data_IF_323952049730
#
_entry.id   IF_323952049730
#
_cell.length_a   1.000
_cell.length_b   1.000
_cell.length_c   1.000
_cell.angle_alpha   90.00
_cell.angle_beta   90.00
_cell.angle_gamma   90.00
#
_symmetry.space_group_name_H-M   'P 1'
#
loop_
_entity.id
_entity.type
_entity.pdbx_description
1 polymer ?
#
# COMPACT_ATOMS: atom_id res chain seq x y z
N UNK A 1 12.32 41.55 -55.14
CA UNK A 1 13.18 40.83 -55.06
C UNK A 1 13.74 39.57 -54.44
N UNK A 2 12.72 38.29 -54.40
CA UNK A 2 13.30 37.36 -55.39
C UNK A 2 14.96 36.79 -54.90
N UNK A 3 14.77 35.64 -53.97
CA UNK A 3 15.85 34.97 -54.01
C UNK A 3 15.43 33.28 -53.92
N UNK A 4 15.87 32.87 -54.61
CA UNK A 4 15.15 31.07 -55.01
C UNK A 4 16.00 30.56 -55.33
N UNK A 5 15.95 28.84 -54.92
CA UNK A 5 16.68 27.66 -55.35
C UNK A 5 18.02 27.49 -54.13
N UNK A 6 18.02 26.57 -53.60
CA UNK A 6 18.45 25.09 -54.62
C UNK A 6 18.12 23.77 -53.29
N UNK A 7 17.44 22.72 -54.74
CA UNK A 7 17.43 21.16 -53.86
C UNK A 7 18.16 20.72 -53.85
N UNK A 8 18.76 19.48 -53.74
CA UNK A 8 19.12 18.00 -54.46
C UNK A 8 18.67 16.75 -53.10
N UNK A 9 18.54 16.13 -54.56
CA UNK A 9 17.73 14.75 -54.70
C UNK A 9 19.02 13.47 -53.97
N UNK A 10 19.09 12.37 -53.65
CA UNK A 10 19.87 11.04 -54.10
C UNK A 10 19.20 10.42 -52.78
N UNK A 11 18.18 9.55 -52.75
CA UNK A 11 18.16 8.00 -53.61
C UNK A 11 19.59 7.25 -52.82
N UNK A 12 18.97 5.64 -52.27
CA UNK A 12 19.31 4.88 -52.39
C UNK A 12 19.09 3.96 -51.93
N UNK A 13 18.19 2.29 -52.80
CA UNK A 13 17.39 1.29 -52.97
C UNK A 13 18.06 0.33 -52.19
N UNK A 14 17.23 -0.52 -51.50
CA UNK A 14 17.44 -2.27 -52.23
C UNK A 14 16.66 -2.89 -51.17
N UNK A 15 15.43 -4.04 -51.58
CA UNK A 15 15.47 -4.96 -52.40
C UNK A 15 15.83 -6.15 -51.08
N UNK A 16 14.69 -6.70 -50.55
CA UNK A 16 14.58 -8.53 -50.70
C UNK A 16 13.28 -8.95 -51.27
N UNK A 17 12.40 -9.36 -52.64
CA UNK A 17 11.73 -9.87 -52.55
C UNK A 17 12.22 -11.09 -53.37
N UNK A 18 11.58 -12.29 -52.74
CA UNK A 18 12.24 -13.81 -53.35
C UNK A 18 11.67 -15.00 -52.17
N UNK A 19 11.31 -15.32 -52.13
CA UNK A 19 10.29 -16.49 -53.08
C UNK A 19 9.00 -17.03 -52.67
N UNK A 20 8.07 -17.27 -53.21
CA UNK A 20 6.95 -18.09 -53.38
C UNK A 20 6.92 -19.66 -53.99
N UNK A 21 6.17 -20.18 -53.54
CA UNK A 21 5.91 -21.06 -53.65
C UNK A 21 4.67 -22.34 -53.52
N UNK A 22 3.66 -21.88 -54.51
CA UNK A 22 2.52 -22.78 -53.72
C UNK A 22 2.66 -23.71 -54.57
N UNK A 23 1.64 -24.76 -54.51
CA UNK A 23 0.51 -25.76 -54.61
C UNK A 23 1.19 -26.78 -55.77
N UNK A 24 1.81 -28.36 -55.64
CA UNK A 24 0.72 -29.54 -56.77
C UNK A 24 0.78 -30.69 -55.67
N UNK A 25 -0.19 -31.37 -55.51
CA UNK A 25 -0.82 -32.48 -55.03
C UNK A 25 -0.65 -33.55 -56.37
N UNK A 26 -0.29 -34.97 -56.05
CA UNK A 26 -0.78 -35.79 -56.76
C UNK A 26 -1.16 -36.99 -55.89
N UNK A 27 -3.00 -37.60 -56.37
CA UNK A 27 -3.19 -38.55 -55.87
C UNK A 27 -2.16 -40.13 -55.97
N UNK A 28 -2.45 -41.00 -55.32
CA UNK A 28 -1.85 -42.43 -55.44
C UNK A 28 -2.81 -43.05 -56.25
N UNK A 29 -2.16 -44.03 -57.05
CA UNK A 29 -2.91 -45.54 -57.55
C UNK A 29 -2.21 -46.89 -57.36
N UNK A 30 -2.57 -47.97 -56.94
CA UNK A 30 -2.73 -49.12 -57.28
C UNK A 30 -1.50 -50.21 -57.23
N UNK A 31 -1.55 -51.03 -56.30
CA UNK A 31 -1.82 -52.82 -55.94
C UNK A 31 -0.82 -53.57 -57.38
N UNK A 32 -0.89 -54.41 -57.18
CA UNK A 32 -0.24 -55.69 -57.27
C UNK A 32 -0.16 -56.64 -59.04
N UNK A 33 0.58 -57.80 -58.84
CA UNK A 33 1.81 -58.16 -58.62
C UNK A 33 2.70 -58.65 -59.36
N UNK A 34 3.85 -59.12 -59.08
CA UNK A 34 4.90 -60.19 -60.00
C UNK A 34 4.83 -61.31 -59.08
N UNK A 35 4.77 -62.34 -58.67
CA UNK A 35 4.79 -63.99 -58.23
C UNK A 35 6.37 -64.29 -59.13
N UNK A 36 7.20 -64.67 -58.38
CA UNK A 36 7.91 -65.83 -58.63
C UNK A 36 8.53 -66.58 -57.27
N UNK A 37 8.59 -67.89 -57.25
CA UNK A 37 9.32 -68.81 -57.16
C UNK A 37 10.24 -68.93 -55.45
N UNK A 38 8.69 -69.66 -54.74
CA UNK A 38 9.43 -70.46 -53.79
C UNK A 38 10.73 -71.31 -53.69
N UNK A 39 11.62 -71.46 -53.05
CA UNK A 39 11.95 -72.21 -52.66
C UNK A 39 12.45 -72.19 -50.92
N UNK A 40 12.10 -72.26 -50.18
CA UNK A 40 12.10 -72.59 -48.49
C UNK A 40 12.67 -73.78 -48.48
N UNK A 41 14.04 -74.24 -47.95
CA UNK A 41 13.98 -75.09 -46.86
C UNK A 41 14.51 -74.70 -45.42
N UNK A 42 13.96 -75.60 -44.70
CA UNK A 42 14.29 -75.27 -43.27
C UNK A 42 15.35 -75.90 -42.31
N UNK A 43 16.24 -75.33 -42.10
CA UNK A 43 16.92 -75.85 -41.10
C UNK A 43 18.15 -75.14 -40.55
N UNK A 44 17.58 -74.16 -38.99
CA UNK A 44 18.06 -74.34 -38.20
C UNK A 44 17.50 -73.21 -37.30
N UNK A 45 17.15 -72.80 -35.96
CA UNK A 45 17.96 -74.07 -34.38
C UNK A 45 16.86 -74.03 -33.84
N UNK A 46 16.47 -74.75 -33.48
CA UNK A 46 15.74 -75.02 -32.07
C UNK A 46 16.30 -74.69 -30.77
N UNK A 47 16.41 -73.61 -30.88
CA UNK A 47 17.83 -73.29 -29.80
C UNK A 47 17.03 -72.13 -28.22
N UNK A 48 15.91 -70.86 -29.21
CA UNK A 48 15.44 -69.87 -28.61
C UNK A 48 14.24 -70.12 -27.71
N UNK A 49 13.48 -70.81 -27.30
CA UNK A 49 12.36 -71.20 -26.84
C UNK A 49 12.51 -71.47 -24.97
N UNK A 50 13.83 -72.13 -24.75
CA UNK A 50 13.94 -72.57 -23.62
C UNK A 50 15.07 -71.40 -22.85
N UNK A 51 15.13 -70.32 -23.02
CA UNK A 51 15.98 -68.98 -22.57
C UNK A 51 15.11 -68.23 -22.61
N UNK A 52 13.81 -67.85 -23.34
CA UNK A 52 12.44 -66.78 -23.34
C UNK A 52 12.11 -67.12 -21.87
N UNK A 53 11.73 -68.85 -21.72
CA UNK A 53 10.83 -68.70 -20.87
C UNK A 53 11.67 -68.97 -19.58
N UNK A 54 12.85 -69.04 -19.35
CA UNK A 54 13.95 -68.58 -18.35
C UNK A 54 13.97 -67.26 -17.97
N UNK A 55 13.75 -66.67 -18.90
CA UNK A 55 14.34 -65.04 -19.08
C UNK A 55 12.96 -64.54 -18.03
N UNK A 56 11.97 -64.82 -18.25
CA UNK A 56 10.64 -64.80 -17.95
C UNK A 56 10.23 -64.26 -16.26
N UNK A 57 10.21 -66.08 -15.93
CA UNK A 57 10.15 -65.94 -14.80
C UNK A 57 11.57 -65.17 -14.06
N UNK A 58 12.42 -65.60 -14.15
CA UNK A 58 13.21 -64.38 -13.43
C UNK A 58 12.81 -62.88 -13.68
N UNK A 59 12.34 -62.48 -14.10
CA UNK A 59 11.79 -61.12 -14.49
C UNK A 59 10.80 -60.87 -13.23
N UNK A 60 10.04 -62.02 -13.65
CA UNK A 60 9.12 -61.88 -12.63
C UNK A 60 9.05 -61.90 -10.83
N UNK A 61 10.13 -62.97 -10.59
CA UNK A 61 10.98 -63.03 -9.50
C UNK A 61 11.71 -61.87 -8.71
N UNK A 62 11.98 -61.25 -9.75
CA UNK A 62 12.92 -59.66 -9.40
C UNK A 62 11.55 -58.59 -9.03
N UNK A 63 10.09 -58.31 -9.39
CA UNK A 63 9.95 -57.46 -8.77
C UNK A 63 9.49 -57.41 -7.07
N UNK A 64 8.93 -58.74 -6.51
CA UNK A 64 9.19 -58.81 -5.49
C UNK A 64 10.12 -58.93 -4.18
N UNK A 65 11.61 -59.00 -4.81
CA UNK A 65 12.77 -58.69 -4.74
C UNK A 65 12.74 -57.32 -4.18
N UNK A 66 13.19 -57.19 -5.45
CA UNK A 66 13.37 -55.21 -5.43
C UNK A 66 12.00 -54.87 -4.40
N UNK A 67 10.76 -55.14 -4.22
CA UNK A 67 9.70 -54.49 -3.17
C UNK A 67 10.52 -54.52 -1.73
N UNK A 68 10.49 -56.33 -1.71
CA UNK A 68 11.17 -56.64 -0.18
C UNK A 68 12.31 -55.49 -0.15
N UNK A 69 13.67 -55.07 -1.01
CA UNK A 69 14.77 -54.24 -0.16
C UNK A 69 13.97 -52.84 -0.63
N UNK A 70 13.12 -52.40 -0.86
CA UNK A 70 13.28 -51.53 -0.69
C UNK A 70 12.08 -50.66 0.26
N UNK A 71 11.41 -51.88 0.92
CA UNK A 71 10.68 -51.76 2.47
C UNK A 71 11.71 -51.81 3.61
N UNK A 72 12.99 -52.93 3.06
CA UNK A 72 14.64 -52.96 4.05
C UNK A 72 15.02 -51.36 4.47
N UNK A 73 15.05 -50.95 2.91
CA UNK A 73 16.35 -49.55 2.82
C UNK A 73 15.62 -47.99 2.66
N UNK A 74 14.04 -47.93 3.28
CA UNK A 74 13.48 -47.07 4.11
C UNK A 74 13.42 -46.41 5.17
N UNK A 75 14.33 -47.09 6.20
CA UNK A 75 14.94 -46.40 7.45
C UNK A 75 16.59 -45.70 7.22
N UNK A 76 16.79 -45.17 6.68
CA UNK A 76 17.72 -44.02 6.59
C UNK A 76 17.14 -42.76 7.81
N UNK A 77 17.93 -42.27 8.93
CA UNK A 77 17.70 -41.32 9.30
C UNK A 77 17.55 -40.11 8.97
N UNK A 78 16.01 -39.47 8.60
CA UNK A 78 15.87 -38.94 8.17
C UNK A 78 16.77 -37.20 8.40
N UNK A 79 17.42 -36.82 7.93
CA UNK A 79 18.25 -35.56 7.92
C UNK A 79 17.43 -34.78 8.09
N UNK A 80 17.55 -34.43 9.39
CA UNK A 80 16.70 -33.34 9.89
C UNK A 80 16.59 -32.01 9.02
N UNK A 81 15.40 -32.07 8.61
CA UNK A 81 15.31 -30.63 7.91
C UNK A 81 15.68 -29.67 9.21
N UNK A 82 16.60 -28.99 8.92
CA UNK A 82 16.85 -28.13 10.16
C UNK A 82 15.22 -27.33 10.68
N UNK A 83 15.27 -27.47 11.75
CA UNK A 83 13.94 -27.00 12.10
C UNK A 83 13.67 -25.91 12.04
N UNK A 84 12.59 -24.81 11.05
CA UNK A 84 12.95 -23.61 11.16
C UNK A 84 12.94 -22.75 12.39
N UNK A 85 14.47 -22.20 12.54
CA UNK A 85 14.89 -21.60 14.16
C UNK A 85 13.78 -20.59 14.15
N UNK A 86 12.69 -20.61 15.09
CA UNK A 86 11.67 -19.63 15.33
C UNK A 86 12.48 -18.27 15.24
N UNK A 87 11.84 -17.79 14.75
CA UNK A 87 12.11 -16.43 14.34
C UNK A 87 11.23 -15.97 15.64
N UNK A 88 12.06 -15.58 17.04
CA UNK A 88 11.64 -14.97 18.24
C UNK A 88 9.85 -13.67 17.95
N UNK A 89 9.23 -14.33 18.21
CA UNK A 89 8.02 -13.08 17.70
C UNK A 89 8.49 -11.78 18.61
N UNK A 90 8.27 -10.84 18.06
CA UNK A 90 8.60 -9.50 18.57
C UNK A 90 7.93 -8.99 19.96
N UNK A 91 8.12 -8.45 20.49
CA UNK A 91 7.73 -7.84 21.62
C UNK A 91 6.51 -7.05 21.21
N UNK A 92 5.52 -6.87 21.51
CA UNK A 92 4.06 -5.84 21.39
C UNK A 92 4.81 -4.77 22.09
N UNK A 93 4.35 -3.72 21.06
CA UNK A 93 4.48 -2.41 21.74
C UNK A 93 3.20 -1.40 22.33
N UNK A 94 1.90 -2.27 22.36
CA UNK A 94 0.98 -1.78 22.48
C UNK A 94 0.87 -1.22 23.94
N UNK A 95 1.12 -2.11 24.57
CA UNK A 95 1.50 -1.91 25.95
C UNK A 95 2.24 -0.47 26.81
N UNK A 96 3.27 -0.64 26.39
CA UNK A 96 4.83 0.31 26.62
C UNK A 96 3.89 1.73 25.92
N UNK A 97 3.44 1.75 24.80
CA UNK A 97 2.83 2.92 24.04
C UNK A 97 1.43 3.75 24.38
N UNK A 98 0.44 2.73 25.15
CA UNK A 98 -0.77 3.83 25.89
C UNK A 98 0.04 3.74 26.77
N UNK A 99 0.76 3.56 27.88
CA UNK A 99 1.74 4.11 29.19
C UNK A 99 2.13 5.33 28.53
N UNK A 100 3.01 5.08 27.63
CA UNK A 100 3.56 6.49 27.91
C UNK A 100 2.95 7.36 27.36
N UNK A 101 1.54 7.40 26.50
CA UNK A 101 0.98 8.69 26.24
C UNK A 101 0.27 9.23 27.36
N UNK A 102 -0.42 8.12 28.67
CA UNK A 102 -1.00 8.57 30.02
C UNK A 102 0.23 9.34 30.36
N UNK A 103 1.38 9.17 30.82
CA UNK A 103 2.52 9.50 31.22
C UNK A 103 3.10 11.05 30.45
N UNK A 104 3.03 11.04 29.01
CA UNK A 104 3.15 11.97 28.68
C UNK A 104 2.31 13.81 28.71
N UNK A 105 0.74 13.07 28.52
CA UNK A 105 -0.62 13.70 29.25
C UNK A 105 -0.44 14.18 30.64
N UNK A 106 0.03 13.69 31.38
CA UNK A 106 0.24 13.58 32.96
C UNK A 106 1.37 14.65 33.65
N UNK A 107 2.19 14.84 32.56
CA UNK A 107 3.89 15.43 32.36
C UNK A 107 3.50 16.42 32.27
N UNK A 108 2.63 16.79 31.06
CA UNK A 108 1.95 18.19 30.87
C UNK A 108 0.90 18.81 31.31
N UNK A 109 0.28 18.56 32.32
CA UNK A 109 -0.58 18.63 33.49
C UNK A 109 0.15 18.93 34.85
N UNK A 110 1.07 18.05 35.23
CA UNK A 110 1.73 18.64 36.12
C UNK A 110 2.63 20.02 36.54
N UNK A 111 2.66 20.52 37.42
CA UNK A 111 3.51 21.37 38.14
C UNK A 111 3.98 21.63 39.20
N UNK A 112 4.20 22.78 40.13
CA UNK A 112 5.77 22.67 40.92
C UNK A 112 4.33 22.26 42.18
N UNK A 113 4.56 21.12 43.19
CA UNK A 113 3.76 20.52 44.12
C UNK A 113 2.19 20.05 43.90
N UNK A 114 2.59 19.53 42.40
CA UNK A 114 1.94 18.05 42.24
C UNK A 114 2.83 17.05 41.32
N UNK A 115 3.85 17.08 41.67
CA UNK A 115 5.00 15.57 41.25
C UNK A 115 4.58 14.53 41.86
N UNK A 116 3.58 14.58 42.68
CA UNK A 116 2.77 12.81 43.29
C UNK A 116 1.84 12.38 42.25
N UNK A 117 1.60 13.46 41.35
CA UNK A 117 0.93 12.82 40.19
C UNK A 117 1.75 11.65 38.80
N UNK A 118 2.80 11.90 39.29
CA UNK A 118 3.64 11.55 37.92
C UNK A 118 4.13 10.17 38.43
N UNK A 119 3.95 9.93 39.96
CA UNK A 119 4.38 9.01 40.94
C UNK A 119 4.25 7.49 39.84
N UNK A 120 2.61 7.13 39.96
CA UNK A 120 2.04 6.04 38.93
C UNK A 120 3.40 6.02 37.78
N UNK A 121 3.70 6.47 37.18
CA UNK A 121 4.50 6.69 35.95
C UNK A 121 6.06 6.55 36.26
N UNK A 122 7.31 7.45 37.32
CA UNK A 122 8.52 7.46 36.61
C UNK A 122 8.33 7.60 38.28
N UNK A 123 9.62 7.01 38.85
CA UNK A 123 9.65 6.31 39.98
C UNK A 123 10.94 7.52 40.83
N UNK A 124 11.43 8.10 39.92
CA UNK A 124 12.45 8.59 40.17
C UNK A 124 12.12 10.61 40.84
N UNK A 125 12.85 11.14 41.13
CA UNK A 125 12.68 12.24 42.26
C UNK A 125 12.62 13.37 40.87
N UNK A 126 11.26 14.03 40.93
CA UNK A 126 11.71 15.14 39.80
C UNK A 126 11.36 16.48 40.83
N UNK A 127 11.62 17.61 40.02
CA UNK A 127 10.94 19.07 40.93
C UNK A 127 10.54 20.03 39.55
N UNK A 128 9.27 20.27 39.32
CA UNK A 128 8.71 20.92 38.17
C UNK A 128 8.46 22.42 39.07
N UNK A 129 9.43 23.54 37.92
CA UNK A 129 9.34 24.58 38.28
C UNK A 129 8.47 25.43 37.45
N UNK A 130 7.15 24.84 36.32
CA UNK A 130 5.92 25.33 36.16
C UNK A 130 4.56 25.08 36.86
N UNK A 131 3.78 26.03 36.65
CA UNK A 131 2.52 26.08 37.40
C UNK A 131 1.59 24.70 37.15
N UNK A 132 0.97 24.07 38.53
CA UNK A 132 0.24 22.86 37.58
C UNK A 132 -0.86 23.54 37.06
N UNK A 133 -1.42 22.62 35.81
CA UNK A 133 -2.18 22.99 35.01
C UNK A 133 -2.26 24.14 33.84
N UNK A 134 -0.53 24.70 33.68
CA UNK A 134 -0.47 25.54 32.80
C UNK A 134 -0.47 24.98 31.45
N UNK A 135 0.01 24.08 31.82
CA UNK A 135 0.18 23.17 30.37
C UNK A 135 -0.85 22.14 30.15
N UNK A 136 -1.54 21.53 29.44
CA UNK A 136 -2.10 20.02 28.81
C UNK A 136 -2.03 20.04 27.90
N UNK A 137 -1.87 18.60 27.65
CA UNK A 137 -2.06 17.88 26.08
C UNK A 137 -4.07 17.97 26.14
N UNK A 138 -4.32 18.47 24.83
CA UNK A 138 -5.91 18.24 24.39
C UNK A 138 -6.05 17.18 23.74
N UNK A 139 -4.76 16.92 22.90
CA UNK A 139 -4.53 15.62 22.22
C UNK A 139 -3.47 14.87 22.57
N UNK A 140 -3.60 13.42 22.33
CA UNK A 140 -1.78 12.94 22.69
C UNK A 140 -2.37 11.91 21.07
N UNK A 141 -1.21 11.59 21.25
CA UNK A 141 -0.86 9.83 20.22
C UNK A 141 0.42 9.57 19.87
N UNK A 142 1.13 8.11 20.02
CA UNK A 142 2.27 7.52 19.91
C UNK A 142 2.20 7.77 18.38
N UNK A 143 3.23 8.29 17.87
CA UNK A 143 3.64 8.24 16.22
C UNK A 143 5.05 7.43 15.85
N UNK A 144 5.62 6.91 16.85
CA UNK A 144 7.00 6.07 16.86
C UNK A 144 7.57 5.48 18.40
N UNK A 145 7.72 3.77 17.89
CA UNK A 145 7.56 3.02 18.78
C UNK A 145 8.81 2.34 18.58
N UNK A 146 10.09 1.84 19.54
CA UNK A 146 11.30 1.34 19.15
C UNK A 146 11.61 -0.04 20.08
N UNK A 147 11.43 -0.91 20.26
CA UNK A 147 12.34 -1.71 21.28
C UNK A 147 14.04 -1.47 21.24
N UNK A 148 14.61 -0.67 22.43
CA UNK A 148 16.04 -0.56 22.51
C UNK A 148 16.95 -1.76 22.50
N UNK A 149 16.25 -2.23 23.83
CA UNK A 149 16.23 -3.65 24.07
C UNK A 149 15.37 -4.49 25.20
N UNK A 150 15.27 -5.90 25.00
CA UNK A 150 14.16 -7.00 25.45
C UNK A 150 13.28 -6.47 26.51
N UNK A 151 11.83 -5.59 26.51
CA UNK A 151 11.66 -4.97 27.58
C UNK A 151 11.60 -3.61 27.79
N UNK A 152 12.47 -2.82 27.14
CA UNK A 152 12.89 -1.52 26.91
C UNK A 152 12.63 -0.96 25.74
N UNK A 153 11.52 0.33 25.73
CA UNK A 153 11.35 0.59 24.89
C UNK A 153 11.50 2.03 24.77
N UNK A 154 11.74 3.32 23.52
CA UNK A 154 11.56 4.33 22.90
C UNK A 154 10.64 4.64 21.98
N UNK A 155 9.74 5.17 23.13
CA UNK A 155 8.36 6.15 22.47
C UNK A 155 8.24 7.43 22.26
N UNK A 156 8.09 7.87 20.87
CA UNK A 156 7.70 9.23 20.92
C UNK A 156 6.38 9.13 20.42
N UNK A 157 5.91 10.31 21.74
CA UNK A 157 4.30 10.71 21.65
C UNK A 157 4.37 11.99 21.38
N UNK A 158 2.99 12.68 20.00
CA UNK A 158 2.82 13.78 19.78
C UNK A 158 1.38 14.23 20.65
N UNK A 159 2.11 15.40 20.86
CA UNK A 159 0.49 15.96 21.81
C UNK A 159 0.77 16.99 21.64
N UNK A 160 -0.93 17.48 21.06
CA UNK A 160 -1.16 19.13 20.72
C UNK A 160 -1.40 20.05 22.19
N UNK A 161 -0.48 20.64 22.47
CA UNK A 161 -0.19 21.55 23.73
C UNK A 161 -1.47 22.75 23.84
N UNK A 162 -1.66 23.01 24.58
CA UNK A 162 -2.23 23.83 25.19
C UNK A 162 -1.54 24.61 25.98
N UNK A 163 -1.17 25.56 26.61
CA UNK A 163 -0.70 26.71 27.67
C UNK A 163 -1.58 27.87 27.80
N UNK A 164 -1.90 27.78 29.35
CA UNK A 164 -2.80 29.40 30.01
C UNK A 164 -1.75 30.34 29.56
N UNK A 165 -1.80 31.48 28.98
CA UNK A 165 -1.39 32.94 29.18
C UNK A 165 -1.01 33.69 30.53
N UNK A 166 -0.11 34.49 30.84
CA UNK A 166 0.16 35.14 31.89
C UNK A 166 -1.22 35.45 32.68
N UNK A 167 -2.59 35.41 31.75
CA UNK A 167 -3.90 35.88 32.43
C UNK A 167 -4.84 34.79 32.54
N UNK A 168 -3.98 33.56 32.57
CA UNK A 168 -5.38 32.27 32.71
C UNK A 168 -6.08 31.96 30.96
N UNK A 169 -5.59 32.41 30.37
CA UNK A 169 -6.66 32.43 28.63
C UNK A 169 -5.47 31.11 28.44
N UNK A 170 -6.58 30.15 27.67
CA UNK A 170 -5.98 29.29 26.69
C UNK A 170 -5.45 29.66 25.64
N UNK A 171 -3.96 29.33 25.07
CA UNK A 171 -3.81 29.58 24.01
C UNK A 171 -2.71 28.52 23.25
N UNK A 172 -2.93 27.81 22.38
CA UNK A 172 -2.44 26.59 21.60
C UNK A 172 -1.46 26.91 21.07
N UNK A 173 -0.39 26.03 21.67
CA UNK A 173 1.19 26.23 21.23
C UNK A 173 1.03 25.37 19.92
N UNK A 174 0.50 24.19 20.08
CA UNK A 174 0.86 23.34 18.71
C UNK A 174 1.16 21.57 18.76
N UNK A 175 1.12 21.33 18.13
CA UNK A 175 1.67 19.97 18.58
C UNK A 175 3.09 19.97 18.42
N UNK A 176 3.43 19.58 19.80
CA UNK A 176 4.50 18.95 20.48
C UNK A 176 4.85 17.68 20.10
N UNK A 177 6.46 17.08 20.10
CA UNK A 177 6.83 16.11 20.44
C UNK A 177 7.33 15.47 21.08
N UNK A 178 7.49 14.44 22.52
CA UNK A 178 8.09 13.98 23.45
C UNK A 178 8.65 12.78 23.33
N UNK A 179 9.96 12.29 23.41
CA UNK A 179 10.07 10.56 23.38
C UNK A 179 10.44 10.52 25.11
N UNK A 180 10.00 9.22 25.09
CA UNK A 180 10.37 8.66 26.61
C UNK A 180 10.68 7.06 26.89
N UNK A 181 11.38 6.63 27.38
CA UNK A 181 11.74 5.50 27.66
C UNK A 181 11.13 4.77 28.38
N UNK A 182 10.34 3.73 28.45
CA UNK A 182 9.43 2.82 29.00
C UNK A 182 10.20 1.55 29.21
N UNK A 183 10.55 0.89 30.60
CA UNK A 183 10.80 -0.18 30.49
C UNK A 183 9.22 -1.14 31.36
N UNK A 184 9.11 -2.40 30.21
CA UNK A 184 8.28 -3.33 30.57
C UNK A 184 8.61 -4.85 30.96
N UNK A 185 7.46 -5.27 32.18
CA UNK A 185 7.90 -6.42 32.29
C UNK A 185 6.36 -7.50 31.95
N UNK A 186 6.66 -8.47 32.43
CA UNK A 186 5.09 -9.14 31.53
C UNK A 186 5.23 -10.18 30.83
N UNK A 187 4.23 -10.87 29.89
CA UNK A 187 4.74 -11.30 28.65
C UNK A 187 4.86 -10.14 27.32
N UNK A 188 5.41 -11.17 26.71
CA UNK A 188 5.71 -10.67 25.12
C UNK A 188 4.71 -10.06 24.09
N UNK A 189 3.31 -10.37 24.67
CA UNK A 189 2.25 -9.58 23.72
C UNK A 189 2.07 -8.08 24.86
N UNK A 190 2.55 -7.87 25.80
CA UNK A 190 2.58 -6.68 26.74
C UNK A 190 3.76 -6.21 26.51
N UNK A 191 4.66 -5.88 25.50
CA UNK A 191 5.98 -5.44 25.78
C UNK A 191 7.38 -6.27 26.35
N UNK A 192 6.73 -6.83 27.41
CA UNK A 192 8.07 -7.44 28.41
C UNK A 192 8.66 -8.56 27.50
N UNK A 193 9.42 -9.40 28.31
CA UNK A 193 10.25 -10.65 27.92
C UNK A 193 9.67 -11.96 28.40
N UNK A 194 8.53 -12.16 29.11
CA UNK A 194 8.00 -13.68 29.48
C UNK A 194 7.60 -13.85 28.81
N UNK A 195 7.50 -15.35 28.43
CA UNK A 195 7.20 -16.35 27.69
C UNK A 195 5.50 -16.57 28.42
N UNK A 196 5.39 -16.88 29.25
CA UNK A 196 4.16 -17.10 30.28
C UNK A 196 3.35 -16.12 29.61
N UNK A 197 1.90 -16.06 29.25
CA UNK A 197 0.86 -15.03 29.20
C UNK A 197 0.14 -14.86 30.59
N UNK A 198 0.55 -15.51 32.19
CA UNK A 198 0.23 -15.17 32.67
C UNK A 198 1.33 -14.65 33.80
N UNK A 199 2.67 -13.70 33.16
CA UNK A 199 3.18 -13.07 34.32
C UNK A 199 2.64 -11.66 34.38
N UNK A 200 3.08 -10.67 35.22
CA UNK A 200 2.53 -9.88 36.03
C UNK A 200 3.27 -9.12 34.90
N UNK A 201 1.83 -7.84 34.29
CA UNK A 201 2.76 -6.65 33.45
C UNK A 201 3.19 -5.64 34.61
N UNK A 202 3.83 -4.98 34.06
CA UNK A 202 4.19 -3.56 34.44
C UNK A 202 4.69 -2.57 33.97
N UNK A 203 5.00 -1.54 33.95
CA UNK A 203 5.64 -0.36 33.32
C UNK A 203 5.97 0.54 33.97
N UNK A 204 6.84 1.56 33.40
CA UNK A 204 8.07 2.11 34.21
C UNK A 204 8.76 3.41 33.51
N UNK A 205 8.39 4.76 33.57
CA UNK A 205 9.54 5.15 32.75
C UNK A 205 10.62 5.34 33.25
N UNK A 206 11.66 5.30 32.51
CA UNK A 206 12.86 5.38 33.01
C UNK A 206 13.42 7.05 33.19
N UNK A 207 12.87 7.99 32.49
CA UNK A 207 13.09 9.08 32.18
C UNK A 207 11.79 10.30 32.28
N UNK A 208 11.95 11.50 32.55
CA UNK A 208 10.92 12.50 32.06
C UNK A 208 11.05 12.60 30.27
N UNK A 209 9.85 13.18 29.96
CA UNK A 209 9.77 12.79 28.42
C UNK A 209 10.75 14.50 28.70
N UNK A 210 11.15 13.92 26.86
CA UNK A 210 12.03 14.62 26.47
C UNK A 210 11.42 15.46 25.34
N UNK A 211 11.35 16.73 25.08
CA UNK A 211 10.88 17.32 23.92
C UNK A 211 11.79 17.30 22.57
N UNK A 212 11.83 16.28 21.53
CA UNK A 212 11.69 16.13 20.32
C UNK A 212 11.67 16.82 19.55
N UNK A 213 12.57 17.17 17.71
CA UNK A 213 12.08 17.71 16.86
C UNK A 213 10.58 16.74 15.97
N UNK A 214 9.62 17.36 15.16
CA UNK A 214 8.86 16.77 14.71
C UNK A 214 8.84 15.41 13.52
N UNK A 215 8.74 14.90 13.14
CA UNK A 215 9.21 14.00 12.11
C UNK A 215 9.38 14.52 11.15
N UNK A 216 9.95 14.07 10.07
CA UNK A 216 10.56 14.86 8.68
C UNK A 216 9.20 15.08 7.87
N UNK A 217 8.40 16.04 7.48
CA UNK A 217 7.75 16.49 6.55
C UNK A 217 7.97 15.90 5.60
N UNK A 218 7.38 15.18 4.71
CA UNK A 218 7.10 14.72 3.42
C UNK A 218 6.13 15.12 2.63
N UNK A 219 6.71 14.79 0.67
CA UNK A 219 5.71 15.28 -0.18
C UNK A 219 5.48 14.02 -0.48
N UNK A 220 4.13 13.66 -1.05
CA UNK A 220 3.82 12.31 -1.32
C UNK A 220 4.29 12.15 -3.12
N UNK A 221 4.67 10.66 -3.60
CA UNK A 221 4.91 10.43 -5.01
C UNK A 221 3.63 11.46 -5.82
N UNK A 222 4.04 11.24 -6.92
CA UNK A 222 3.21 11.52 -8.09
C UNK A 222 1.74 10.33 -8.42
N UNK A 223 0.77 11.13 -8.18
CA UNK A 223 -0.22 10.50 -8.17
C UNK A 223 0.05 9.69 -9.75
N UNK A 224 -1.11 8.73 -9.85
CA UNK A 224 -1.47 8.10 -11.12
C UNK A 224 -2.72 8.94 -12.17
N UNK A 225 -3.15 9.79 -12.25
CA UNK A 225 -3.92 10.34 -12.42
C UNK A 225 -3.60 11.88 -13.20
N UNK A 226 -2.94 11.36 -14.27
CA UNK A 226 -2.31 12.45 -15.44
C UNK A 226 -3.66 13.25 -16.25
N UNK A 227 -4.56 13.21 -16.75
CA UNK A 227 -5.24 13.42 -17.78
C UNK A 227 -6.15 14.10 -16.89
N UNK A 228 -6.18 15.98 -17.02
CA UNK A 228 -7.31 16.17 -16.44
C UNK A 228 -8.10 16.37 -17.35
N UNK A 229 -10.13 16.12 -16.51
CA UNK A 229 -10.78 16.63 -17.38
C UNK A 229 -11.91 18.06 -17.33
N UNK A 230 -11.50 18.40 -16.20
CA UNK A 230 -12.09 19.24 -15.70
C UNK A 230 -13.58 19.34 -15.43
N UNK A 231 -13.85 20.00 -14.77
CA UNK A 231 -15.70 19.77 -13.58
C UNK A 231 -16.64 20.52 -14.86
N UNK A 232 -16.09 21.02 -15.88
CA UNK A 232 -17.34 21.14 -16.80
C UNK A 232 -17.48 20.45 -17.90
N UNK A 233 -16.64 19.42 -18.06
CA UNK A 233 -16.54 18.23 -18.84
C UNK A 233 -17.91 17.70 -19.37
N UNK A 234 -18.18 17.51 -20.68
CA UNK A 234 -19.40 16.75 -20.93
C UNK A 234 -18.93 15.24 -20.95
N UNK A 235 -18.07 14.78 -20.45
CA UNK A 235 -17.62 13.08 -20.68
C UNK A 235 -18.62 12.66 -19.60
N UNK A 236 -18.78 11.04 -20.78
CA UNK A 236 -20.02 10.56 -19.98
C UNK A 236 -19.20 10.02 -18.38
N UNK A 237 -18.21 9.39 -18.41
CA UNK A 237 -17.47 9.69 -17.34
C UNK A 237 -17.63 10.34 -16.24
N UNK A 238 -17.51 11.58 -16.55
CA UNK A 238 -17.12 12.60 -15.60
C UNK A 238 -18.94 12.52 -15.14
N UNK A 239 -19.42 12.46 -15.70
CA UNK A 239 -21.24 12.38 -15.60
C UNK A 239 -21.73 11.41 -14.78
N UNK A 240 -21.51 10.33 -15.12
CA UNK A 240 -21.25 9.26 -14.29
C UNK A 240 -20.82 9.65 -12.71
N UNK A 241 -19.77 9.93 -12.32
CA UNK A 241 -18.94 10.42 -11.42
C UNK A 241 -19.73 11.76 -10.51
N UNK A 242 -20.00 12.77 -11.42
CA UNK A 242 -20.94 13.93 -10.53
C UNK A 242 -22.46 13.25 -9.91
N UNK A 243 -22.80 12.09 -10.75
CA UNK A 243 -24.49 11.97 -10.43
C UNK A 243 -23.85 10.55 -9.38
N UNK A 244 -22.91 9.69 -9.15
CA UNK A 244 -22.43 9.01 -8.26
C UNK A 244 -22.25 9.95 -6.83
N UNK A 245 -21.59 10.67 -7.04
CA UNK A 245 -21.15 11.11 -5.73
C UNK A 245 -22.26 12.21 -4.92
N UNK A 246 -22.62 13.51 -6.07
CA UNK A 246 -24.50 13.26 -5.50
C UNK A 246 -25.29 12.37 -4.54
N UNK A 247 -25.37 11.36 -5.32
CA UNK A 247 -26.41 10.26 -4.82
C UNK A 247 -25.65 9.79 -3.35
N UNK A 248 -24.07 9.49 -3.36
CA UNK A 248 -23.46 8.84 -1.90
C UNK A 248 -23.39 9.54 -1.09
N UNK A 249 -23.31 11.09 -1.07
CA UNK A 249 -22.89 12.00 -0.31
C UNK A 249 -24.18 12.68 0.43
N UNK A 250 -25.34 13.07 -0.47
CA UNK A 250 -26.96 13.69 0.15
C UNK A 250 -27.51 12.57 0.22
N UNK A 251 -27.67 11.58 -0.11
CA UNK A 251 -28.25 10.08 0.24
C UNK A 251 -30.05 10.41 -0.54
N UNK A 252 -29.99 11.64 -1.80
CA UNK A 252 -31.23 12.22 -2.29
C UNK A 252 -31.86 11.36 -3.32
N UNK A 253 -30.78 10.58 -4.35
CA UNK A 253 -30.60 10.16 -5.60
C UNK A 253 -30.60 8.66 -5.49
N UNK A 254 -30.88 7.88 -6.50
CA UNK A 254 -30.76 6.53 -7.14
C UNK A 254 -28.83 6.17 -6.84
N UNK A 255 -28.38 6.04 -5.73
CA UNK A 255 -27.23 5.78 -5.99
C UNK A 255 -27.16 4.19 -6.71
N UNK A 256 -27.98 3.03 -7.29
CA UNK A 256 -27.75 2.33 -7.97
C UNK A 256 -27.61 2.58 -9.47
N UNK A 257 -27.84 3.73 -9.88
CA UNK A 257 -28.28 3.89 -10.94
C UNK A 257 -26.71 4.33 -11.66
N UNK A 258 -25.80 4.58 -11.03
CA UNK A 258 -24.78 5.12 -11.30
C UNK A 258 -23.57 3.76 -10.85
N UNK A 259 -23.84 2.92 -9.49
CA UNK A 259 -22.95 1.74 -9.37
C UNK A 259 -23.16 0.54 -10.59
N UNK A 260 -21.99 -0.40 -10.54
CA UNK A 260 -21.79 -1.15 -11.15
C UNK A 260 -22.54 -2.38 -10.74
N UNK A 261 -23.58 -2.99 -11.33
CA UNK A 261 -24.21 -4.47 -11.18
C UNK A 261 -23.36 -5.06 -10.07
N UNK A 262 -23.74 -5.40 -8.87
CA UNK A 262 -23.10 -6.33 -7.99
C UNK A 262 -22.07 -5.82 -7.15
N UNK A 263 -21.78 -4.20 -7.30
CA UNK A 263 -21.23 -3.45 -6.49
C UNK A 263 -22.17 -3.10 -4.74
N UNK A 264 -20.75 -3.47 -3.99
CA UNK A 264 -21.46 -3.22 -2.56
C UNK A 264 -21.44 -1.54 -2.10
N UNK A 265 -21.78 -1.00 -3.04
CA UNK A 265 -21.77 0.41 -2.59
C UNK A 265 -23.25 0.85 -1.96
N UNK A 266 -23.11 1.54 -1.04
CA UNK A 266 -23.97 2.59 -0.25
C UNK A 266 -23.66 3.79 0.27
N UNK A 267 -24.50 4.76 0.12
CA UNK A 267 -25.02 6.06 0.29
C UNK A 267 -24.71 6.34 2.12
N UNK A 268 -24.00 7.14 2.25
CA UNK A 268 -23.61 7.71 4.01
C UNK A 268 -25.18 7.79 4.48
N UNK A 269 -25.54 7.10 5.44
CA UNK A 269 -26.63 7.50 6.51
C UNK A 269 -25.88 7.60 7.51
N UNK A 270 -26.79 8.81 8.55
CA UNK A 270 -27.72 10.09 7.60
C UNK A 270 -26.44 10.50 6.99
N UNK A 271 -27.17 11.65 5.95
CA UNK A 271 -26.81 12.19 4.66
C UNK A 271 -25.91 12.84 5.13
N UNK A 272 -24.69 13.39 5.39
CA UNK A 272 -23.79 14.54 5.96
C UNK A 272 -23.91 15.88 4.99
N UNK A 273 -24.34 16.05 3.66
CA UNK A 273 -24.56 16.91 3.11
C UNK A 273 -25.53 16.94 2.53
N UNK A 274 -26.31 18.06 2.39
CA UNK A 274 -27.22 18.82 1.72
C UNK A 274 -27.50 19.05 -0.20
N UNK A 275 -25.81 19.37 -0.59
CA UNK A 275 -25.37 19.82 -1.73
C UNK A 275 -23.74 19.25 -1.66
N UNK A 276 -23.51 18.83 -3.04
CA UNK A 276 -22.12 18.34 -4.01
C UNK A 276 -22.03 18.98 -4.92
N UNK A 277 -20.91 19.78 -5.27
CA UNK A 277 -20.82 20.48 -6.53
C UNK A 277 -19.18 19.55 -7.03
N UNK A 278 -18.67 18.89 -8.25
CA UNK A 278 -17.53 18.49 -8.31
C UNK A 278 -17.04 20.22 -9.26
N UNK A 279 -15.37 19.93 -8.40
CA UNK A 279 -14.74 21.05 -8.98
C UNK A 279 -13.12 20.60 -9.86
N UNK A 280 -12.97 19.96 -9.58
CA UNK A 280 -11.54 18.73 -10.75
C UNK A 280 -12.36 17.34 -11.09
N UNK A 281 -11.57 16.80 -11.89
CA UNK A 281 -11.51 15.44 -12.19
C UNK A 281 -10.67 15.02 -13.10
N UNK A 282 -9.49 14.21 -12.50
CA UNK A 282 -8.43 13.80 -13.62
C UNK A 282 -8.67 12.09 -13.14
N UNK A 283 -8.06 11.60 -14.70
CA UNK A 283 -7.98 10.06 -14.38
C UNK A 283 -6.59 10.01 -15.39
N UNK A 284 -6.33 8.28 -15.22
CA UNK A 284 -5.07 7.78 -15.71
C UNK A 284 -5.25 7.52 -17.24
N UNK A 285 -6.42 7.09 -17.94
CA UNK A 285 -6.12 7.63 -19.27
C UNK A 285 -5.18 8.23 -20.03
N UNK A 286 -4.49 7.92 -21.36
CA UNK A 286 -3.57 8.24 -21.67
C UNK A 286 -4.03 8.98 -23.01
N UNK A 287 -5.15 9.51 -23.20
CA UNK A 287 -6.38 10.72 -24.12
C UNK A 287 -7.01 11.46 -23.62
N UNK A 288 -6.42 12.81 -23.24
CA UNK A 288 -7.36 13.33 -22.97
C UNK A 288 -8.36 13.59 -24.38
N UNK A 289 -9.85 13.40 -23.86
CA UNK A 289 -10.54 13.73 -25.09
C UNK A 289 -11.41 12.79 -25.46
N UNK A 290 -11.61 11.50 -24.61
CA UNK A 290 -12.36 10.63 -25.25
C UNK A 290 -13.83 10.50 -24.30
N UNK A 291 -14.38 11.36 -25.78
CA UNK A 291 -16.18 11.78 -25.16
C UNK A 291 -16.91 10.45 -25.31
N UNK A 292 -16.32 9.81 -26.00
CA UNK A 292 -17.63 8.49 -26.49
C UNK A 292 -16.89 7.18 -25.15
N UNK A 293 -18.24 6.68 -24.22
CA UNK A 293 -17.82 5.37 -23.57
C UNK A 293 -17.24 4.15 -24.81
N UNK A 294 -15.77 3.88 -23.87
CA UNK A 294 -15.28 2.79 -25.07
C UNK A 294 -16.27 1.32 -24.79
N UNK A 295 -15.31 0.29 -25.57
CA UNK A 295 -15.89 -1.17 -25.12
C UNK A 295 -15.95 -1.39 -24.01
N UNK A 296 -17.48 -2.77 -23.65
CA UNK A 296 -18.01 -2.94 -22.53
C UNK A 296 -16.23 -3.58 -21.62
N UNK A 297 -16.16 -3.22 -20.22
CA UNK A 297 -14.89 -4.30 -19.47
C UNK A 297 -13.70 -3.21 -19.27
N UNK A 298 -14.05 -1.78 -20.02
CA UNK A 298 -13.37 -0.92 -20.26
C UNK A 298 -13.46 -0.49 -18.70
N UNK A 299 -11.88 -0.13 -18.07
CA UNK A 299 -11.21 0.31 -16.26
C UNK A 299 -11.06 1.29 -16.63
N UNK A 300 -11.40 2.82 -15.83
CA UNK A 300 -10.97 3.93 -15.70
C UNK A 300 -11.05 4.00 -14.10
N UNK A 301 -9.63 4.81 -14.11
CA UNK A 301 -9.32 5.24 -12.46
C UNK A 301 -9.55 6.60 -12.64
N UNK A 302 -10.68 7.49 -11.93
CA UNK A 302 -10.45 8.67 -11.68
C UNK A 302 -10.46 9.48 -10.27
N UNK A 303 -9.69 10.50 -9.93
CA UNK A 303 -9.68 11.61 -9.10
C UNK A 303 -10.30 12.24 -8.72
N UNK A 304 -11.41 12.62 -8.28
CA UNK A 304 -12.37 13.85 -8.10
C UNK A 304 -12.40 14.35 -6.78
N UNK A 305 -12.21 15.66 -7.34
CA UNK A 305 -12.64 16.90 -6.11
C UNK A 305 -13.71 17.45 -6.24
N UNK A 306 -14.43 17.68 -5.07
CA UNK A 306 -15.55 18.24 -4.48
C UNK A 306 -15.88 18.91 -3.37
N UNK A 307 -16.40 19.57 -4.01
CA UNK A 307 -17.27 20.72 -2.50
C UNK A 307 -18.10 20.49 -2.20
N UNK A 308 -18.67 19.85 -0.64
CA UNK A 308 -19.54 19.12 -0.23
C UNK A 308 -20.53 20.27 0.80
N UNK A 309 -21.48 20.85 0.73
CA UNK A 309 -22.46 21.38 1.57
C UNK A 309 -23.21 20.91 2.96
N UNK A 310 -22.87 21.16 4.03
CA UNK A 310 -24.07 20.68 4.79
C UNK A 310 -24.93 21.25 5.30
N UNK A 311 -26.23 21.09 5.97
CA UNK A 311 -27.26 21.49 6.21
C UNK A 311 -27.46 23.13 6.50
N UNK A 312 -26.31 23.24 6.98
CA UNK A 312 -25.83 24.74 7.80
C UNK A 312 -25.57 25.59 6.91
N UNK A 313 -25.05 25.57 5.64
CA UNK A 313 -24.19 25.89 4.58
C UNK A 313 -22.95 25.92 4.83
N UNK A 314 -22.18 25.07 5.23
CA UNK A 314 -20.67 25.11 5.88
C UNK A 314 -20.00 23.89 4.70
N UNK A 315 -19.46 24.32 3.75
CA UNK A 315 -18.36 23.81 3.05
C UNK A 315 -17.13 23.01 2.91
N UNK A 316 -16.91 21.87 2.97
CA UNK A 316 -15.94 21.15 2.63
C UNK A 316 -15.48 20.82 1.57
N UNK A 317 -14.34 20.95 1.60
CA UNK A 317 -13.67 20.34 0.23
C UNK A 317 -13.37 19.08 0.34
N UNK A 318 -13.53 17.70 -0.44
CA UNK A 318 -13.03 16.10 -0.39
C UNK A 318 -12.75 15.89 -1.65
N UNK A 319 -11.87 14.72 -1.54
CA UNK A 319 -11.53 14.32 -2.63
C UNK A 319 -11.97 12.64 -2.59
N UNK A 320 -11.91 11.53 -4.18
CA UNK A 320 -12.28 10.89 -4.12
C UNK A 320 -11.74 9.85 -5.23
N UNK A 321 -10.97 8.66 -5.14
CA UNK A 321 -10.79 8.04 -6.07
C UNK A 321 -11.84 7.12 -6.48
N UNK A 322 -11.68 7.06 -7.73
CA UNK A 322 -13.00 5.62 -8.21
C UNK A 322 -12.68 5.18 -9.04
N UNK A 323 -13.41 3.98 -8.96
CA UNK A 323 -12.86 3.06 -10.27
C UNK A 323 -14.22 2.87 -10.97
N UNK A 324 -14.37 3.03 -12.31
CA UNK A 324 -14.99 2.95 -13.44
C UNK A 324 -15.21 1.99 -14.03
N UNK A 325 -16.39 1.28 -14.40
CA UNK A 325 -16.16 0.06 -15.94
C UNK A 325 -17.19 1.00 -17.19
N UNK A 326 -16.71 0.55 -18.02
CA UNK A 326 -18.16 0.42 -19.02
C UNK A 326 -18.67 -0.91 -19.34
N UNK A 327 -20.25 -0.27 -19.60
CA UNK A 327 -21.31 -1.43 -19.87
C UNK A 327 -22.19 -0.94 -20.49
N UNK A 328 -22.54 -1.73 -21.81
CA UNK A 328 -24.05 -1.74 -22.20
C UNK A 328 -23.26 -0.04 -22.83
N UNK A 329 -22.36 0.71 -22.97
CA UNK A 329 -22.50 1.88 -23.56
C UNK A 329 -22.65 2.88 -22.67
N UNK A 330 -22.58 2.90 -21.20
CA UNK A 330 -22.21 3.68 -20.13
C UNK A 330 -20.94 3.09 -19.51
N UNK A 331 -20.81 4.44 -18.19
CA UNK A 331 -19.98 4.08 -17.23
C UNK A 331 -20.61 4.14 -16.30
N UNK A 332 -20.23 3.13 -14.95
CA UNK A 332 -20.67 2.75 -14.08
C UNK A 332 -20.00 2.82 -12.67
N UNK A 333 -19.97 3.13 -11.80
CA UNK A 333 -18.74 3.16 -10.53
C UNK A 333 -18.80 1.48 -10.10
N UNK A 334 -17.86 0.95 -10.46
CA UNK A 334 -17.20 -0.28 -9.75
C UNK A 334 -17.03 -0.48 -7.72
N UNK A 335 -16.09 0.67 -7.56
CA UNK A 335 -15.75 1.35 -6.46
C UNK A 335 -15.43 2.75 -5.90
N UNK A 336 -15.18 2.80 -4.92
CA UNK A 336 -14.85 3.90 -3.94
C UNK A 336 -13.54 3.48 -3.61
N UNK A 337 -12.15 3.95 -4.06
CA UNK A 337 -10.86 3.16 -3.36
C UNK A 337 -10.85 3.90 -2.08
N UNK A 338 -9.79 2.92 -1.44
CA UNK A 338 -9.26 3.52 -0.10
C UNK A 338 -8.20 4.21 -0.09
N UNK A 339 -7.65 4.66 -1.24
CA UNK A 339 -6.34 5.97 -1.32
C UNK A 339 -6.17 6.22 -2.86
N UNK A 340 -6.23 7.10 -3.14
CA UNK A 340 -5.83 7.62 -4.92
C UNK A 340 -4.69 7.00 -4.96
N UNK A 341 -4.53 6.05 -6.01
CA UNK A 341 -3.25 5.80 -6.73
C UNK A 341 -2.10 6.35 -6.91
N UNK A 342 -0.80 5.75 -6.18
CA UNK A 342 0.54 6.58 -6.30
C UNK A 342 1.37 5.42 -7.36
N UNK A 343 2.03 6.32 -8.35
CA UNK A 343 2.76 5.93 -9.55
C UNK A 343 3.69 4.98 -8.72
N UNK A 344 4.04 3.62 -9.13
CA UNK A 344 4.97 2.76 -8.32
C UNK A 344 6.41 3.07 -8.39
N UNK A 345 6.91 4.03 -9.70
CA UNK A 345 8.33 4.75 -9.55
C UNK A 345 8.02 5.90 -9.32
N UNK A 346 7.14 6.41 -8.01
CA UNK A 346 7.46 7.51 -7.55
C UNK A 346 7.80 7.55 -5.87
N UNK A 347 9.00 7.85 -5.35
CA UNK A 347 9.26 7.79 -4.23
C UNK A 347 8.40 9.33 -3.40
N UNK A 348 8.31 9.20 -2.33
CA UNK A 348 7.82 10.39 -1.89
C UNK A 348 9.37 11.35 -1.14
N UNK A 349 9.58 12.55 -1.03
CA UNK A 349 10.47 13.31 -1.17
C UNK A 349 10.23 14.25 0.02
N UNK A 350 11.75 14.22 0.70
CA UNK A 350 11.57 15.49 1.93
C UNK A 350 11.10 16.94 1.57
N UNK A 351 9.49 17.05 2.10
CA UNK A 351 9.37 18.81 2.21
C UNK A 351 10.06 19.73 2.62
N UNK A 352 10.37 20.48 2.22
CA UNK A 352 11.56 21.88 2.00
C UNK A 352 11.34 22.49 3.61
N UNK A 353 12.16 22.65 4.65
CA UNK A 353 12.07 23.41 6.13
C UNK A 353 11.35 24.45 5.90
N UNK A 354 10.41 25.03 5.68
CA UNK A 354 9.80 26.84 5.64
C UNK A 354 10.60 27.02 7.03
N UNK A 355 12.01 27.51 7.18
CA UNK A 355 12.25 28.62 8.11
C UNK A 355 11.32 29.52 8.34
N UNK A 356 10.46 30.26 9.47
CA UNK A 356 10.28 31.32 9.29
C UNK A 356 11.10 32.44 8.82
N UNK A 357 10.63 33.09 7.58
CA UNK A 357 11.95 34.05 7.31
C UNK A 357 11.94 35.19 7.82
N UNK A 358 13.37 35.29 9.00
CA UNK A 358 13.37 36.55 9.92
C UNK A 358 13.70 37.94 9.04
N UNK A 359 12.85 37.81 7.88
CA UNK A 359 12.82 39.04 6.95
C UNK A 359 11.93 40.18 8.32
N UNK A 360 12.41 40.63 9.33
CA UNK A 360 12.48 42.12 10.27
C UNK A 360 13.33 42.89 10.33
N UNK A 361 13.91 43.62 9.18
CA UNK A 361 14.40 45.17 9.79
C UNK A 361 16.25 44.80 9.60
N UNK A 362 16.89 44.81 8.95
CA UNK A 362 17.74 45.07 8.32
C UNK A 362 18.17 47.12 7.52
N UNK A 363 17.48 47.68 8.45
CA UNK A 363 17.22 48.87 8.43
C UNK A 363 19.08 49.53 8.84
N UNK A 364 19.61 49.90 7.17
CA UNK A 364 20.94 50.45 7.25
C UNK A 364 20.95 51.69 7.65
N UNK A 365 21.44 52.41 8.64
CA UNK A 365 21.71 53.46 9.11
C UNK A 365 22.50 54.02 8.16
N UNK A 366 22.05 55.63 7.11
CA UNK A 366 22.69 56.40 6.46
C UNK A 366 23.40 57.21 6.95
N UNK A 367 24.76 57.16 6.04
CA UNK A 367 25.50 58.12 6.76
C UNK A 367 25.41 59.52 6.46
N UNK A 368 25.19 60.53 7.98
CA UNK A 368 25.75 62.23 7.12
C UNK A 368 26.76 62.27 6.05
N UNK A 369 26.68 62.85 5.36
CA UNK A 369 27.64 63.70 4.68
C UNK A 369 27.70 65.35 5.02
N UNK A 370 28.69 65.87 4.47
CA UNK A 370 29.20 67.13 4.83
C UNK A 370 27.67 68.41 4.67
#
# INVERSE_FOLDING_TARGET
MKRRRRQRKADEKQFVEAESWDEEVPEAPEAEPDETGWKTSPAHLSGITRLVRLGVWALVASGPLLGLMAFVASSGPAQGVDKPTAVPTPASPVGPTGFAELFVSAYLQAGQGTERDLAPYYSGSVALAVKPGSRTATQSTVIASGEVQPGYWSITVAADVTAQDGKGKPKRLGVQYFRVGIQATGPVSAGGTATSATATTGYTATSLPAQVAAPAALKPGALAYESDRGSSSTDPAVDTAKGFLAAYLTGTSELDRYASPGARLKAISPAPYAEVKVTAVQDDATSAGQQKVPADGTVLHQLVQVDATDQSGSSVSLSYALTLTSRAGRWEVASVDDAPAIRASSAPSAAPHTTPDADAGSATPSPSAS
#
